data_IF_956373009295
#
_entry.id   IF_956373009295
#
_cell.length_a   1.000
_cell.length_b   1.000
_cell.length_c   1.000
_cell.angle_alpha   90.00
_cell.angle_beta   90.00
_cell.angle_gamma   90.00
#
_symmetry.space_group_name_H-M   'P 1'
#
loop_
_entity.id
_entity.type
_entity.pdbx_description
1 polymer ?
#
# COMPACT_ATOMS: atom_id res chain seq x y z
N UNK A 1 -22.94 9.04 -5.90
CA UNK A 1 -20.98 8.93 -5.84
C UNK A 1 -20.71 9.37 -7.48
N UNK A 2 -19.65 10.15 -7.80
CA UNK A 2 -19.37 10.55 -8.81
C UNK A 2 -19.18 9.45 -9.81
N UNK A 3 -19.37 9.09 -11.27
CA UNK A 3 -19.63 8.15 -12.25
C UNK A 3 -18.09 7.76 -11.94
N UNK A 4 -17.32 8.74 -11.83
CA UNK A 4 -15.84 8.01 -12.20
C UNK A 4 -15.58 6.93 -10.91
N UNK A 5 -15.84 6.97 -9.91
CA UNK A 5 -15.17 5.92 -9.31
C UNK A 5 -16.50 4.72 -8.78
N UNK A 6 -17.23 4.80 -9.25
CA UNK A 6 -17.84 3.49 -10.17
C UNK A 6 -17.51 1.96 -10.79
N UNK A 7 -17.53 1.16 -9.89
CA UNK A 7 -16.93 -0.21 -10.14
C UNK A 7 -15.03 -0.42 -9.53
N UNK A 8 -14.77 0.13 -8.79
CA UNK A 8 -13.34 0.53 -8.88
C UNK A 8 -13.36 -0.03 -7.12
N UNK A 9 -12.68 -1.26 -7.04
CA UNK A 9 -12.23 -1.72 -5.84
C UNK A 9 -10.61 -1.98 -6.03
N UNK A 10 -10.42 -1.31 -4.45
CA UNK A 10 -8.84 -1.30 -4.27
C UNK A 10 -8.84 -1.54 -2.59
N UNK A 11 -7.36 -2.44 -2.79
CA UNK A 11 -7.13 -3.27 -1.03
C UNK A 11 -5.64 -3.14 -0.91
N UNK A 12 -5.09 -2.85 -0.04
CA UNK A 12 -3.80 -2.42 0.25
C UNK A 12 -3.58 -3.23 1.83
N UNK A 13 -2.94 -4.12 1.95
CA UNK A 13 -2.56 -5.07 2.88
C UNK A 13 -1.44 -5.60 3.14
N UNK A 14 -1.00 -5.53 4.30
CA UNK A 14 0.64 -5.95 4.98
C UNK A 14 0.65 -6.92 5.77
N UNK A 15 1.27 -7.87 6.24
CA UNK A 15 1.83 -8.52 7.72
C UNK A 15 2.50 -7.75 8.61
N UNK A 16 1.87 -7.51 9.67
CA UNK A 16 2.30 -7.13 11.05
C UNK A 16 2.39 -7.96 11.86
N UNK A 17 3.81 -8.04 12.70
CA UNK A 17 4.07 -8.76 13.96
C UNK A 17 3.74 -7.33 15.17
N UNK A 18 2.54 -8.05 16.06
CA UNK A 18 2.51 -7.08 17.05
C UNK A 18 3.67 -7.27 18.36
N UNK A 19 4.22 -5.83 18.97
CA UNK A 19 4.94 -5.84 19.89
C UNK A 19 4.78 -5.49 21.02
N UNK A 20 5.68 -5.62 22.45
CA UNK A 20 5.17 -5.04 23.08
C UNK A 20 5.21 -2.98 23.14
N UNK A 21 6.03 -2.77 22.57
CA UNK A 21 5.73 -1.24 21.56
C UNK A 21 5.47 -0.49 21.08
N UNK A 22 5.12 -1.60 20.14
CA UNK A 22 4.28 -1.46 18.93
C UNK A 22 4.30 -2.47 18.01
N UNK A 23 4.49 -2.00 16.80
CA UNK A 23 4.55 -2.96 15.93
C UNK A 23 5.26 -3.17 14.55
N UNK A 24 5.64 -3.73 14.19
CA UNK A 24 6.78 -4.26 12.96
C UNK A 24 6.08 -5.01 11.69
N UNK A 25 6.31 -4.12 10.89
CA UNK A 25 5.19 -4.43 9.12
C UNK A 25 6.53 -5.45 8.25
N UNK A 26 6.08 -6.67 8.75
CA UNK A 26 7.19 -7.19 7.55
C UNK A 26 7.37 -6.99 5.95
N UNK A 27 6.14 -6.48 5.65
CA UNK A 27 6.42 -6.64 4.11
C UNK A 27 6.42 -4.96 3.56
N UNK A 28 6.93 -4.48 4.32
CA UNK A 28 7.39 -3.20 4.14
C UNK A 28 7.76 -2.73 2.83
N UNK A 29 8.40 -3.54 2.42
CA UNK A 29 9.82 -3.53 1.09
C UNK A 29 8.47 -3.14 -0.10
N UNK A 30 7.10 -3.78 -0.28
CA UNK A 30 6.46 -3.32 -1.18
C UNK A 30 6.04 -2.11 -1.42
N UNK A 31 6.07 -0.91 -2.05
CA UNK A 31 5.51 0.59 -2.21
C UNK A 31 3.88 -0.12 -2.09
N UNK A 32 3.70 1.17 -1.24
CA UNK A 32 2.22 1.35 -1.33
C UNK A 32 1.50 2.82 -1.18
N UNK A 33 2.51 3.94 -1.45
CA UNK A 33 1.92 4.91 -1.69
C UNK A 33 1.88 5.12 -2.91
N UNK A 34 1.40 6.31 -3.76
CA UNK A 34 0.68 6.82 -4.91
C UNK A 34 1.96 6.73 -5.60
N UNK A 35 3.09 7.64 -5.21
CA UNK A 35 4.36 7.99 -5.46
C UNK A 35 5.72 7.11 -6.02
N UNK A 36 5.48 6.30 -4.69
CA UNK A 36 6.82 4.79 -4.87
C UNK A 36 6.30 4.30 -5.55
N UNK A 37 4.44 3.83 -5.82
CA UNK A 37 4.31 2.76 -6.95
C UNK A 37 4.67 3.17 -8.23
N UNK A 38 4.26 4.76 -8.98
CA UNK A 38 4.68 5.43 -9.87
C UNK A 38 5.78 5.40 -10.20
N UNK A 39 6.85 5.49 -9.35
CA UNK A 39 8.45 5.68 -9.85
C UNK A 39 8.99 3.92 -9.90
N UNK A 40 8.58 3.11 -8.81
CA UNK A 40 8.44 1.98 -9.56
C UNK A 40 8.14 1.44 -10.83
N UNK A 41 6.72 2.16 -11.29
CA UNK A 41 6.68 1.52 -12.71
C UNK A 41 7.21 2.47 -13.56
N UNK A 42 7.56 4.09 -13.19
CA UNK A 42 8.82 3.86 -14.34
C UNK A 42 10.11 3.64 -14.38
N UNK A 43 10.51 2.58 -13.32
CA UNK A 43 11.51 2.21 -13.51
C UNK A 43 12.52 3.14 -12.64
N UNK A 44 12.38 3.43 -12.11
CA UNK A 44 13.02 4.44 -11.05
C UNK A 44 14.07 4.25 -9.79
#
# INVERSE_FOLDING_TARGET
MPEAFHGIGVRIEDNVLVTADGNEVYTAAAPKTVAGIEALMRGE
#
